data_IF_564458479940
#
_entry.id   IF_564458479940
#
_cell.length_a   1.000
_cell.length_b   1.000
_cell.length_c   1.000
_cell.angle_alpha   90.00
_cell.angle_beta   90.00
_cell.angle_gamma   90.00
#
_symmetry.space_group_name_H-M   'P 1'
#
loop_
_entity.id
_entity.type
_entity.pdbx_description
1 polymer ?
#
# COMPACT_ATOMS: atom_id res chain seq x y z
N UNK A 1 10.90 -0.22 24.76
CA UNK A 1 11.18 0.55 23.22
C UNK A 1 11.56 -0.29 22.36
N UNK A 2 11.34 -1.14 21.37
CA UNK A 2 12.25 -1.56 20.03
C UNK A 2 13.51 -0.62 19.91
N UNK A 3 14.46 -1.07 19.53
CA UNK A 3 16.06 -0.45 18.55
C UNK A 3 15.38 -0.08 17.61
N UNK A 4 15.54 1.64 17.42
CA UNK A 4 14.82 2.50 16.53
C UNK A 4 15.89 2.27 15.13
N UNK A 5 15.07 2.03 13.38
CA UNK A 5 15.94 1.70 12.89
C UNK A 5 17.11 2.09 12.56
N UNK A 6 17.05 4.00 12.92
CA UNK A 6 17.96 4.79 12.82
C UNK A 6 19.81 4.60 13.93
N UNK A 7 19.38 3.82 14.82
CA UNK A 7 20.44 3.54 15.64
C UNK A 7 21.91 2.67 14.75
N UNK A 8 22.91 3.42 15.10
CA UNK A 8 24.62 2.78 15.10
C UNK A 8 24.50 1.52 15.03
N UNK A 9 24.29 0.37 14.23
CA UNK A 9 24.39 -1.24 14.38
C UNK A 9 24.88 -1.96 13.38
N UNK A 10 25.25 -3.21 13.30
CA UNK A 10 26.10 -4.32 12.44
C UNK A 10 25.45 -4.18 11.54
N UNK A 11 25.23 -3.23 10.72
CA UNK A 11 24.67 -3.54 9.23
C UNK A 11 25.70 -4.59 8.43
N UNK A 12 25.09 -5.59 7.95
CA UNK A 12 25.62 -6.12 7.25
C UNK A 12 25.87 -5.91 5.96
N UNK A 13 25.52 -5.11 5.46
CA UNK A 13 25.21 -4.31 3.96
C UNK A 13 26.21 -2.94 3.96
N UNK A 14 26.72 -2.95 2.39
CA UNK A 14 27.47 -1.88 2.37
C UNK A 14 28.94 -2.51 1.98
N UNK A 15 29.58 -2.05 0.68
CA UNK A 15 30.91 -3.06 0.54
C UNK A 15 31.96 -2.28 1.34
N UNK A 16 31.69 -1.21 2.12
CA UNK A 16 32.48 -0.35 3.24
C UNK A 16 32.48 -1.29 4.58
N UNK A 17 31.74 -2.72 4.41
CA UNK A 17 31.74 -3.25 5.88
C UNK A 17 32.78 -4.30 5.73
N UNK A 18 33.29 -4.92 4.09
CA UNK A 18 34.16 -6.57 4.31
C UNK A 18 35.34 -5.76 3.18
N UNK A 19 36.24 -4.93 3.58
CA UNK A 19 36.88 -4.32 2.43
C UNK A 19 37.44 -5.34 2.01
N UNK A 20 38.15 -6.70 2.62
CA UNK A 20 38.77 -7.98 2.22
C UNK A 20 37.94 -8.80 1.01
N UNK A 21 36.45 -9.10 1.53
CA UNK A 21 35.90 -9.98 0.57
C UNK A 21 35.21 -8.84 -0.52
N UNK A 22 35.21 -7.49 -0.68
CA UNK A 22 34.66 -6.61 -1.66
C UNK A 22 36.49 -6.49 -2.72
N UNK A 23 37.35 -6.07 -1.70
CA UNK A 23 38.65 -6.59 -3.19
C UNK A 23 38.77 -8.07 -3.40
N UNK A 24 38.55 -9.02 -3.11
CA UNK A 24 38.24 -10.32 -4.06
C UNK A 24 37.60 -10.27 -4.73
N UNK A 25 35.91 -9.66 -4.61
CA UNK A 25 35.10 -9.84 -5.59
C UNK A 25 35.21 -8.86 -6.67
N UNK A 26 35.93 -7.32 -6.32
CA UNK A 26 36.20 -6.83 -7.12
C UNK A 26 37.49 -7.51 -8.69
N UNK A 27 38.67 -7.90 -7.90
CA UNK A 27 39.18 -8.94 -8.74
C UNK A 27 38.87 -10.11 -9.55
N UNK A 28 37.89 -10.72 -8.78
CA UNK A 28 37.19 -12.11 -9.95
C UNK A 28 36.24 -11.11 -10.99
N UNK A 29 35.51 -10.14 -10.33
CA UNK A 29 35.11 -9.52 -11.69
C UNK A 29 36.05 -8.94 -12.71
N UNK A 30 37.12 -8.58 -12.49
CA UNK A 30 38.58 -8.26 -13.59
C UNK A 30 38.96 -9.13 -14.23
N UNK A 31 39.11 -10.61 -13.60
CA UNK A 31 39.40 -11.65 -14.06
C UNK A 31 38.39 -12.54 -15.34
N UNK A 32 37.63 -12.22 -14.86
CA UNK A 32 36.29 -13.01 -15.36
C UNK A 32 35.92 -12.01 -17.41
N UNK A 33 35.73 -12.64 -17.89
CA UNK A 33 35.34 -11.93 -18.82
C UNK A 33 33.35 -12.05 -18.87
N UNK A 34 32.49 -11.09 -19.02
CA UNK A 34 31.42 -10.90 -19.08
C UNK A 34 30.98 -12.30 -20.14
N UNK A 35 29.66 -12.95 -19.69
CA UNK A 35 29.24 -13.56 -21.06
C UNK A 35 28.12 -12.88 -22.15
N UNK A 36 28.15 -11.66 -21.60
CA UNK A 36 27.11 -11.38 -22.67
C UNK A 36 27.70 -9.21 -22.37
N UNK A 37 27.55 -8.60 -23.24
CA UNK A 37 28.00 -7.59 -23.41
C UNK A 37 27.71 -6.54 -22.25
N UNK A 38 26.71 -6.93 -21.38
CA UNK A 38 25.79 -5.99 -20.93
C UNK A 38 25.09 -4.85 -20.74
N UNK A 39 24.49 -5.15 -22.54
CA UNK A 39 23.41 -4.13 -22.62
C UNK A 39 22.33 -4.52 -22.41
N UNK A 40 20.66 -3.64 -22.38
CA UNK A 40 19.62 -4.17 -22.25
C UNK A 40 18.85 -4.63 -23.01
N UNK A 41 19.48 -5.48 -24.36
CA UNK A 41 19.03 -5.77 -25.43
C UNK A 41 18.19 -7.39 -25.19
N UNK A 42 18.94 -7.81 -24.61
CA UNK A 42 18.33 -9.15 -24.45
C UNK A 42 17.19 -9.12 -23.36
N UNK A 43 17.51 -8.63 -21.99
CA UNK A 43 16.08 -8.49 -20.75
C UNK A 43 14.92 -7.51 -22.34
N UNK A 44 15.24 -6.81 -22.68
CA UNK A 44 14.10 -6.21 -24.06
C UNK A 44 13.57 -7.22 -24.64
N UNK A 45 14.18 -7.72 -24.69
CA UNK A 45 13.53 -9.23 -25.82
C UNK A 45 12.73 -10.15 -25.10
N UNK A 46 13.63 -10.64 -23.65
CA UNK A 46 12.10 -11.01 -22.81
C UNK A 46 10.69 -10.28 -22.30
N UNK A 47 10.87 -9.26 -22.15
CA UNK A 47 9.60 -8.25 -21.95
C UNK A 47 8.96 -8.02 -23.27
N UNK A 48 9.62 -7.67 -24.34
CA UNK A 48 8.71 -8.18 -25.40
C UNK A 48 7.97 -9.19 -25.54
N UNK A 49 8.63 -10.22 -25.40
CA UNK A 49 8.06 -11.87 -25.81
C UNK A 49 7.00 -12.27 -24.53
N UNK A 50 7.32 -11.86 -23.63
CA UNK A 50 5.85 -11.96 -22.32
C UNK A 50 4.71 -10.79 -21.98
N UNK A 51 5.09 -9.49 -22.84
CA UNK A 51 4.23 -8.27 -23.59
C UNK A 51 3.05 -8.93 -24.41
N UNK A 52 3.71 -9.70 -25.52
CA UNK A 52 3.17 -10.14 -26.46
C UNK A 52 2.05 -11.64 -25.78
N UNK A 53 2.77 -12.10 -25.41
CA UNK A 53 2.52 -13.38 -24.86
C UNK A 53 1.28 -12.99 -23.48
N UNK A 54 1.75 -12.43 -22.83
CA UNK A 54 0.44 -12.17 -21.50
C UNK A 54 -0.88 -11.79 -22.34
N UNK A 55 -1.67 -12.58 -21.73
CA UNK A 55 -3.34 -11.87 -21.52
C UNK A 55 -3.73 -10.49 -20.66
N UNK A 56 -4.46 -9.91 -20.85
CA UNK A 56 -5.21 -8.81 -19.33
C UNK A 56 -4.97 -9.46 -17.99
N UNK A 57 -4.84 -8.66 -17.28
CA UNK A 57 -4.65 -8.66 -15.81
C UNK A 57 -6.04 -9.36 -15.57
N UNK A 58 -7.33 -9.19 -16.08
CA UNK A 58 -8.54 -10.00 -16.33
C UNK A 58 -9.81 -9.57 -17.08
N UNK A 59 -10.92 -9.21 -16.42
CA UNK A 59 -12.29 -8.63 -16.80
C UNK A 59 -13.17 -8.43 -15.86
N UNK A 60 -14.00 -7.41 -15.97
CA UNK A 60 -14.88 -7.32 -15.03
C UNK A 60 -16.15 -8.22 -15.41
N UNK A 61 -16.50 -8.49 -14.13
CA UNK A 61 -17.52 -10.28 -14.67
C UNK A 61 -19.02 -9.39 -15.20
N UNK A 62 -19.40 -9.72 -15.92
CA UNK A 62 -21.68 -9.39 -16.11
C UNK A 62 -21.94 -9.06 -14.83
N UNK A 63 -22.61 -8.28 -14.94
CA UNK A 63 -23.86 -8.14 -14.19
C UNK A 63 -24.74 -9.53 -13.34
N UNK A 64 -24.49 -9.25 -11.90
CA UNK A 64 -25.36 -10.73 -11.11
C UNK A 64 -26.92 -10.59 -11.35
N UNK A 65 -27.21 -9.51 -11.54
CA UNK A 65 -28.91 -9.47 -11.38
C UNK A 65 -29.41 -9.08 -13.14
N UNK A 66 -30.79 -9.34 -13.21
CA UNK A 66 -31.64 -8.95 -14.61
C UNK A 66 -31.39 -7.73 -14.75
N UNK A 67 -31.43 -7.13 -13.76
CA UNK A 67 -31.88 -5.35 -13.72
C UNK A 67 -30.66 -5.02 -14.31
N UNK A 68 -29.51 -5.18 -13.78
CA UNK A 68 -28.47 -4.79 -13.98
C UNK A 68 -27.99 -5.37 -15.28
N UNK A 69 -27.94 -6.43 -16.10
CA UNK A 69 -28.00 -6.87 -17.28
C UNK A 69 -28.47 -5.75 -18.34
N UNK A 70 -29.99 -5.43 -18.28
CA UNK A 70 -30.90 -4.48 -18.55
C UNK A 70 -29.71 -3.02 -19.13
N UNK A 71 -29.75 -2.56 -17.92
CA UNK A 71 -29.44 -1.43 -17.54
C UNK A 71 -27.58 -1.11 -18.59
N UNK A 72 -26.93 -2.02 -18.07
CA UNK A 72 -25.53 -2.20 -18.73
C UNK A 72 -25.64 -2.55 -20.19
N UNK A 73 -26.86 -2.62 -21.23
CA UNK A 73 -27.15 -2.84 -22.34
C UNK A 73 -27.61 -1.76 -22.92
N UNK A 74 -28.48 -1.11 -22.22
CA UNK A 74 -28.74 0.55 -22.27
C UNK A 74 -27.55 1.55 -22.26
N UNK A 75 -26.62 1.64 -21.61
CA UNK A 75 -25.54 2.24 -21.34
C UNK A 75 -24.80 2.14 -22.77
N UNK A 76 -24.08 1.09 -22.57
CA UNK A 76 -23.47 0.54 -24.03
C UNK A 76 -24.11 1.23 -24.97
N UNK A 77 -25.48 0.81 -25.42
CA UNK A 77 -26.28 1.50 -26.29
C UNK A 77 -26.13 3.12 -26.42
N UNK A 78 -25.53 3.68 -25.58
CA UNK A 78 -25.23 5.32 -25.39
C UNK A 78 -23.90 5.64 -25.67
N UNK A 79 -23.14 4.77 -26.35
CA UNK A 79 -21.53 4.58 -26.71
C UNK A 79 -20.71 5.35 -25.15
N UNK A 80 -21.48 4.07 -23.95
CA UNK A 80 -21.00 4.51 -22.27
C UNK A 80 -19.99 3.26 -22.19
N UNK A 81 -18.89 3.29 -21.68
CA UNK A 81 -18.59 2.30 -21.29
C UNK A 81 -18.75 2.07 -19.75
N UNK A 82 -19.65 1.36 -18.93
CA UNK A 82 -19.89 1.73 -17.50
C UNK A 82 -18.95 0.76 -16.39
N UNK A 83 -18.58 -0.69 -17.08
CA UNK A 83 -17.83 -1.44 -16.85
C UNK A 83 -16.33 -0.90 -16.23
N UNK A 84 -16.15 0.48 -16.61
CA UNK A 84 -14.55 1.17 -16.35
C UNK A 84 -15.55 1.97 -14.90
N UNK A 85 -16.38 2.34 -15.26
CA UNK A 85 -16.68 2.37 -13.39
C UNK A 85 -16.81 1.68 -12.58
N UNK A 86 -17.42 0.50 -12.88
CA UNK A 86 -17.39 -0.77 -12.21
C UNK A 86 -16.69 -1.08 -11.99
N UNK A 87 -15.00 -1.28 -12.61
CA UNK A 87 -13.79 -1.55 -12.06
C UNK A 87 -12.82 -1.02 -11.52
N UNK A 88 -13.14 0.60 -11.64
CA UNK A 88 -12.59 1.89 -10.50
C UNK A 88 -13.63 2.01 -9.26
N UNK A 89 -14.39 0.75 -8.88
CA UNK A 89 -15.26 0.98 -7.76
C UNK A 89 -14.47 -0.56 -6.97
N UNK A 90 -14.55 -1.56 -8.20
CA UNK A 90 -13.79 -2.70 -7.83
C UNK A 90 -12.37 -2.13 -7.20
N UNK A 91 -11.32 -1.29 -7.56
CA UNK A 91 -10.10 -0.77 -7.05
C UNK A 91 -10.64 -0.79 -5.63
N UNK A 92 -11.19 0.42 -5.40
CA UNK A 92 -11.82 0.69 -4.41
C UNK A 92 -12.17 -0.02 -3.40
N UNK A 93 -12.89 -0.57 -3.46
CA UNK A 93 -13.44 -1.99 -2.56
C UNK A 93 -12.29 -2.78 -2.48
N UNK A 94 -11.38 -2.99 -2.91
CA UNK A 94 -10.26 -4.18 -2.90
C UNK A 94 -8.59 -3.25 -2.18
N UNK A 95 -9.15 -1.62 -1.98
CA UNK A 95 -8.14 -0.26 -1.66
C UNK A 95 -8.51 -0.42 -0.22
N UNK A 96 -10.29 -0.11 0.37
CA UNK A 96 -10.77 0.45 1.29
C UNK A 96 -10.37 -1.32 2.08
N UNK A 97 -10.83 -1.93 1.88
CA UNK A 97 -10.91 -3.42 2.28
C UNK A 97 -9.38 -3.52 3.29
N UNK A 98 -8.40 -3.28 2.09
CA UNK A 98 -7.01 -3.18 2.66
C UNK A 98 -6.90 -2.55 4.15
N UNK A 99 -6.72 -0.82 3.78
CA UNK A 99 -6.92 -0.12 4.61
C UNK A 99 -7.42 -0.47 6.40
N UNK A 100 -8.56 -1.08 6.30
CA UNK A 100 -9.14 -1.46 7.19
C UNK A 100 -8.35 -2.19 8.07
N UNK A 101 -7.69 -2.87 7.46
CA UNK A 101 -6.17 -3.90 8.03
C UNK A 101 -5.12 -3.56 8.02
N UNK A 102 -4.53 -2.08 7.83
CA UNK A 102 -3.40 -1.29 8.08
C UNK A 102 -3.77 -0.91 9.33
N UNK A 103 -4.82 -0.63 9.64
CA UNK A 103 -5.08 -0.14 10.89
C UNK A 103 -5.99 -0.73 11.37
N UNK A 104 -5.90 -1.43 12.02
CA UNK A 104 -6.00 -3.04 12.88
C UNK A 104 -4.93 -3.19 13.27
N UNK A 105 -3.81 -3.46 12.32
CA UNK A 105 -2.64 -3.56 12.77
C UNK A 105 -1.82 -2.45 12.90
N UNK A 106 -2.20 -1.15 12.88
CA UNK A 106 -1.45 -0.21 13.97
C UNK A 106 -1.98 0.10 15.24
N UNK A 107 -3.37 -0.17 14.75
CA UNK A 107 -3.85 -0.44 16.72
C UNK A 107 -3.26 -1.40 17.27
N UNK A 108 -2.70 -2.84 17.08
CA UNK A 108 -2.07 -3.83 17.47
C UNK A 108 -0.49 -3.31 17.64
N UNK A 109 -0.18 -2.62 16.90
CA UNK A 109 1.17 -1.97 16.96
C UNK A 109 1.14 -1.26 18.73
N UNK A 110 0.13 -0.04 18.60
CA UNK A 110 -0.01 0.98 19.48
C UNK A 110 -0.03 0.40 20.46
N UNK A 111 -0.68 -0.84 20.55
CA UNK A 111 -1.16 -1.11 22.02
C UNK A 111 0.28 -1.73 22.39
N UNK A 112 0.68 -2.34 22.09
CA UNK A 112 2.09 -3.04 22.32
C UNK A 112 3.47 -2.32 22.75
N UNK A 113 3.80 -1.09 21.71
CA UNK A 113 5.01 -0.59 21.49
C UNK A 113 4.56 1.05 22.23
N UNK A 114 3.08 1.74 22.36
CA UNK A 114 2.91 2.89 22.98
C UNK A 114 3.25 3.72 21.94
N UNK A 115 2.90 5.26 22.10
CA UNK A 115 2.80 5.90 21.43
C UNK A 115 4.12 7.53 21.74
N UNK A 116 3.72 7.96 21.07
CA UNK A 116 4.89 9.55 21.14
C UNK A 116 4.27 10.69 21.57
N UNK A 117 5.05 11.49 21.93
CA UNK A 117 4.21 13.16 22.09
C UNK A 117 4.50 13.93 20.72
N UNK A 118 2.91 14.04 19.99
CA UNK A 118 2.44 14.55 18.74
C UNK A 118 1.94 13.21 17.92
N UNK A 119 2.31 11.58 18.60
CA UNK A 119 2.02 10.83 17.78
C UNK A 119 0.57 10.07 18.07
N UNK A 120 -0.08 8.80 16.97
CA UNK A 120 -1.04 8.41 17.30
C UNK A 120 -1.62 8.89 18.80
N UNK A 121 -2.77 9.05 18.84
CA UNK A 121 -3.93 8.11 19.59
C UNK A 121 -4.94 7.18 19.40
N UNK A 122 -4.84 6.52 20.69
CA UNK A 122 -5.84 4.95 20.36
C UNK A 122 -7.14 5.62 19.38
N UNK A 123 -7.76 6.78 20.37
CA UNK A 123 -8.97 7.36 19.50
C UNK A 123 -8.79 7.90 18.49
N UNK A 124 -7.53 8.78 18.02
CA UNK A 124 -7.23 9.25 16.67
C UNK A 124 -7.10 7.35 15.38
N UNK A 125 -6.62 6.49 16.23
CA UNK A 125 -6.76 5.29 15.45
C UNK A 125 -7.88 4.86 14.87
N UNK A 126 -8.60 4.08 15.44
CA UNK A 126 -10.16 3.91 16.18
C UNK A 126 -11.12 4.86 15.44
N UNK A 127 -10.96 6.15 15.08
CA UNK A 127 -11.98 6.83 14.37
C UNK A 127 -11.76 6.77 12.67
N UNK A 128 -10.19 6.39 12.27
CA UNK A 128 -9.70 6.01 10.99
C UNK A 128 -10.31 4.96 10.74
N UNK A 129 -10.33 3.94 11.30
CA UNK A 129 -10.68 2.42 11.37
C UNK A 129 -11.95 2.67 10.59
N UNK A 130 -13.40 3.24 11.89
CA UNK A 130 -14.36 3.49 11.44
C UNK A 130 -14.47 4.09 10.44
N UNK A 131 -13.96 5.51 9.82
CA UNK A 131 -14.07 5.51 8.61
C UNK A 131 -13.63 4.82 7.63
N UNK A 132 -12.24 4.21 7.44
CA UNK A 132 -12.07 3.02 6.49
C UNK A 132 -13.27 2.13 6.32
N UNK A 133 -13.63 1.80 7.20
CA UNK A 133 -14.71 0.55 7.01
C UNK A 133 -16.36 0.94 6.61
N UNK A 134 -16.52 2.35 7.06
CA UNK A 134 -17.50 3.24 6.65
C UNK A 134 -17.52 3.03 4.79
N UNK A 135 -16.39 3.72 4.58
CA UNK A 135 -15.87 3.66 3.36
C UNK A 135 -15.86 2.22 2.51
N UNK A 136 -15.21 1.45 3.18
CA UNK A 136 -16.04 -0.04 2.28
C UNK A 136 -16.93 -0.50 2.07
N UNK A 137 -18.05 0.09 3.34
CA UNK A 137 -19.56 -0.07 2.92
C UNK A 137 -20.06 0.54 1.57
N UNK A 138 -19.69 1.92 1.75
CA UNK A 138 -19.78 2.66 0.95
C UNK A 138 -19.88 2.56 -0.62
N UNK A 139 -19.02 1.94 -0.72
CA UNK A 139 -18.45 1.18 -2.28
C UNK A 139 -18.59 0.03 -2.79
N UNK A 140 -18.81 -0.90 -1.63
CA UNK A 140 -19.96 -2.21 -1.52
C UNK A 140 -21.44 -1.93 -1.90
N UNK A 141 -22.32 -1.16 -1.66
CA UNK A 141 -22.76 -0.22 -1.42
C UNK A 141 -23.27 0.18 -2.93
N UNK A 142 -22.61 0.76 -3.52
CA UNK A 142 -22.49 1.05 -4.71
C UNK A 142 -22.36 0.24 -5.61
N UNK A 143 -21.73 -0.91 -5.56
CA UNK A 143 -21.92 -2.07 -6.91
C UNK A 143 -22.80 -1.99 -6.81
N UNK A 144 -23.48 -3.21 -5.69
CA UNK A 144 -24.46 -3.59 -5.69
C UNK A 144 -25.69 -2.62 -6.34
N UNK A 145 -25.79 -1.63 -5.68
CA UNK A 145 -26.51 -0.87 -6.85
C UNK A 145 -26.74 -0.41 -7.97
N UNK A 146 -25.52 -0.80 -8.72
CA UNK A 146 -25.56 -1.30 -10.00
C UNK A 146 -25.58 -2.63 -10.56
N UNK A 147 -25.62 -3.67 -9.77
CA UNK A 147 -25.47 -4.50 -9.90
C UNK A 147 -24.46 -5.52 -10.55
N UNK A 148 -23.77 -4.95 -10.02
CA UNK A 148 -21.98 -5.98 -9.56
C UNK A 148 -21.97 -6.35 -8.79
N UNK A 149 -21.23 -7.52 -8.42
CA UNK A 149 -20.36 -8.07 -7.57
C UNK A 149 -19.37 -7.44 -6.99
N UNK A 150 -19.86 -7.06 -5.32
CA UNK A 150 -18.67 -6.51 -4.55
C UNK A 150 -17.72 -7.35 -4.24
N UNK A 151 -17.55 -8.91 -4.46
CA UNK A 151 -16.16 -9.39 -4.36
C UNK A 151 -15.64 -9.88 -5.01
N UNK A 152 -15.69 -9.46 -6.57
CA UNK A 152 -14.91 -9.71 -7.45
C UNK A 152 -13.26 -8.98 -7.73
N UNK A 153 -12.66 -9.72 -8.19
CA UNK A 153 -11.31 -9.21 -8.23
C UNK A 153 -11.28 -8.68 -9.91
N UNK A 154 -11.66 -7.20 -10.11
CA UNK A 154 -11.80 -6.44 -11.22
C UNK A 154 -9.92 -6.28 -11.50
N UNK A 155 -9.99 -6.14 -13.01
CA UNK A 155 -8.58 -5.79 -13.26
C UNK A 155 -7.57 -4.71 -12.63
N UNK A 156 -8.46 -3.47 -12.40
CA UNK A 156 -8.20 -2.54 -11.57
C UNK A 156 -7.93 -3.23 -9.63
N UNK A 157 -8.85 -3.55 -9.09
CA UNK A 157 -8.79 -4.45 -8.29
C UNK A 157 -7.43 -4.74 -7.84
N UNK A 158 -7.15 -5.89 -8.87
CA UNK A 158 -5.64 -6.94 -8.85
C UNK A 158 -4.62 -5.59 -9.02
N UNK A 159 -5.13 -5.13 -9.94
CA UNK A 159 -3.74 -3.76 -10.09
C UNK A 159 -3.18 -3.02 -8.84
N UNK A 160 -4.12 -2.73 -8.13
CA UNK A 160 -4.06 -2.32 -6.84
C UNK A 160 -3.33 -3.41 -5.50
N UNK A 161 -3.88 -4.18 -5.54
CA UNK A 161 -3.29 -5.23 -4.75
C UNK A 161 -2.15 -5.33 -4.77
N UNK A 162 -1.30 -5.55 -6.44
CA UNK A 162 -0.41 -5.74 -6.34
C UNK A 162 0.63 -4.66 -6.26
N UNK A 163 0.30 -3.11 -6.78
CA UNK A 163 0.57 -2.24 -5.79
C UNK A 163 0.81 -1.47 -5.01
N UNK A 164 0.05 -2.27 -3.90
CA UNK A 164 0.02 -2.36 -2.66
C UNK A 164 0.69 -3.51 -1.65
N UNK A 165 1.16 -4.26 -2.21
CA UNK A 165 1.61 -5.69 -1.82
C UNK A 165 2.38 -5.44 -0.09
N UNK A 166 3.21 -4.20 -0.25
CA UNK A 166 3.88 -3.60 0.34
C UNK A 166 3.94 -3.43 1.70
N UNK A 167 2.96 -2.52 1.61
CA UNK A 167 1.80 -2.26 2.80
C UNK A 167 1.29 -3.28 4.11
N UNK A 168 0.77 -4.05 3.54
CA UNK A 168 0.35 -4.91 4.61
C UNK A 168 1.55 -5.74 5.42
N UNK A 169 2.58 -6.25 4.45
CA UNK A 169 3.84 -6.86 4.51
C UNK A 169 4.56 -6.12 6.03
N UNK A 170 4.68 -4.53 5.68
CA UNK A 170 5.18 -3.49 6.74
C UNK A 170 4.66 -3.59 8.15
N UNK A 171 3.15 -3.65 8.39
CA UNK A 171 2.21 -3.45 8.87
C UNK A 171 2.49 -4.85 9.98
N UNK A 172 2.83 -6.24 9.23
CA UNK A 172 3.03 -7.32 10.02
C UNK A 172 3.69 -7.49 10.60
N UNK A 173 5.18 -7.39 9.78
CA UNK A 173 6.16 -7.76 10.41
C UNK A 173 6.51 -7.20 12.01
N UNK A 174 7.24 -7.74 12.35
CA UNK A 174 7.19 -8.04 13.96
C UNK A 174 8.64 -7.32 14.24
N UNK A 175 9.47 -7.57 12.97
CA UNK A 175 10.57 -6.35 13.51
C UNK A 175 10.01 -4.71 13.19
N UNK A 176 8.61 -4.39 12.45
CA UNK A 176 9.03 -3.15 12.07
C UNK A 176 8.18 -2.74 13.30
N UNK A 177 8.24 -1.36 13.51
CA UNK A 177 7.74 -0.34 14.96
C UNK A 177 6.51 0.57 14.36
N UNK A 178 5.81 1.33 14.87
CA UNK A 178 4.59 2.20 15.11
C UNK A 178 5.07 3.36 13.49
N UNK A 179 6.62 3.82 14.32
CA UNK A 179 6.91 4.39 12.95
C UNK A 179 6.88 4.30 11.22
N UNK A 180 7.77 2.92 11.15
CA UNK A 180 7.07 2.26 10.14
C UNK A 180 5.83 2.10 9.10
N UNK A 181 5.32 1.51 10.28
CA UNK A 181 3.91 1.03 10.57
C UNK A 181 3.15 3.01 9.34
N UNK A 182 3.61 3.90 10.30
CA UNK A 182 3.02 5.37 9.93
C UNK A 182 3.12 5.22 8.66
N UNK A 183 4.63 5.29 8.32
CA UNK A 183 5.31 5.76 7.02
C UNK A 183 4.73 4.72 5.91
N UNK A 184 3.95 3.27 6.01
CA UNK A 184 3.12 2.79 5.18
C UNK A 184 1.93 3.13 5.20
N UNK A 185 1.31 3.65 6.24
CA UNK A 185 -0.07 4.65 6.16
C UNK A 185 0.25 5.89 5.28
N UNK A 186 0.84 6.44 5.43
CA UNK A 186 1.15 7.57 4.86
C UNK A 186 1.24 7.59 3.16
N UNK A 187 1.76 6.49 3.04
CA UNK A 187 1.87 5.70 1.48
C UNK A 187 0.27 5.35 0.86
N UNK A 188 -0.37 4.73 1.62
CA UNK A 188 -1.90 4.30 1.57
C UNK A 188 -2.69 5.67 1.37
N UNK A 189 -2.60 6.34 2.20
CA UNK A 189 -3.21 7.65 2.20
C UNK A 189 -2.97 8.76 1.69
N UNK A 190 -2.05 8.79 0.71
CA UNK A 190 -1.44 9.56 -0.48
C UNK A 190 -2.16 8.78 -1.34
N UNK A 191 -2.37 7.88 -1.67
CA UNK A 191 -2.31 6.71 -2.86
C UNK A 191 -4.36 7.08 -3.03
N UNK A 192 -5.05 7.18 -1.52
CA UNK A 192 -6.15 6.98 -1.35
C UNK A 192 -7.10 7.92 -1.21
N UNK A 193 -6.50 9.32 -1.47
CA UNK A 193 -7.16 10.59 -1.54
C UNK A 193 -7.22 11.09 -2.92
N UNK A 194 -6.26 10.48 -3.76
CA UNK A 194 -6.00 10.62 -5.22
C UNK A 194 -7.11 9.82 -5.43
N UNK A 195 -7.03 8.41 -5.24
CA UNK A 195 -8.56 7.44 -5.68
C UNK A 195 -9.58 8.01 -5.59
N UNK A 196 -10.06 8.52 -4.38
CA UNK A 196 -11.42 9.34 -4.01
C UNK A 196 -11.76 10.26 -4.75
N UNK A 197 -10.61 11.31 -5.20
CA UNK A 197 -11.11 12.17 -6.37
C UNK A 197 -11.35 11.73 -7.58
N UNK A 198 -10.73 10.87 -8.38
CA UNK A 198 -11.09 10.26 -9.60
C UNK A 198 -12.13 9.50 -9.32
N UNK A 199 -13.13 9.13 -8.59
CA UNK A 199 -13.95 8.28 -8.89
C UNK A 199 -15.18 9.31 -8.42
N UNK A 200 -15.09 10.35 -7.94
CA UNK A 200 -15.60 11.68 -8.25
C UNK A 200 -15.83 12.40 -9.47
N UNK A 201 -15.07 12.51 -9.90
CA UNK A 201 -15.00 12.60 -11.74
C UNK A 201 -15.62 11.63 -12.07
N UNK A 202 -15.64 10.39 -12.01
CA UNK A 202 -15.89 9.74 -13.13
C UNK A 202 -17.30 9.48 -12.88
N UNK A 203 -17.73 9.57 -11.57
CA UNK A 203 -19.49 9.31 -11.16
C UNK A 203 -19.75 10.58 -11.52
N UNK A 204 -19.21 11.83 -11.54
CA UNK A 204 -19.93 13.31 -11.70
C UNK A 204 -20.31 12.92 -13.49
N UNK A 205 -18.92 12.60 -14.10
CA UNK A 205 -19.26 12.44 -15.36
C UNK A 205 -19.75 11.14 -16.03
N UNK A 206 -20.60 10.74 -15.30
CA UNK A 206 -21.45 9.68 -15.96
C UNK A 206 -22.69 10.05 -15.14
N UNK A 207 -23.14 11.09 -14.39
CA UNK A 207 -24.32 11.25 -14.19
C UNK A 207 -24.69 10.89 -12.77
N UNK A 208 -24.09 10.24 -11.77
CA UNK A 208 -24.48 9.92 -10.61
C UNK A 208 -23.74 11.07 -9.49
N UNK A 209 -24.55 12.30 -9.56
CA UNK A 209 -23.88 13.43 -8.48
C UNK A 209 -24.13 13.00 -7.09
N UNK A 210 -25.48 12.02 -6.75
CA UNK A 210 -25.89 11.92 -5.01
C UNK A 210 -24.61 11.00 -5.12
N UNK A 211 -24.19 9.81 -5.80
CA UNK A 211 -22.77 9.38 -5.50
C UNK A 211 -21.72 9.86 -5.44
N UNK A 212 -21.55 11.17 -6.24
CA UNK A 212 -19.93 11.68 -5.94
C UNK A 212 -20.02 12.60 -5.04
N UNK A 213 -20.91 13.17 -4.76
CA UNK A 213 -21.38 13.78 -3.15
C UNK A 213 -21.30 13.01 -2.01
N UNK A 214 -21.70 11.59 -1.78
CA UNK A 214 -21.08 10.94 -0.76
C UNK A 214 -19.74 10.53 -1.05
N UNK A 215 -19.17 10.41 -2.04
CA UNK A 215 -17.48 10.08 -1.97
C UNK A 215 -16.75 11.66 -1.94
N UNK A 216 -17.55 12.37 -1.60
CA UNK A 216 -16.65 13.52 -1.42
C UNK A 216 -16.70 13.45 0.13
N UNK A 217 -17.99 13.65 0.55
CA UNK A 217 -17.49 12.99 2.05
C UNK A 217 -16.87 12.16 2.56
N UNK A 218 -16.15 11.21 1.92
CA UNK A 218 -14.95 9.86 1.90
C UNK A 218 -13.28 10.57 1.98
N UNK A 219 -13.47 11.81 0.80
CA UNK A 219 -12.67 12.00 0.53
C UNK A 219 -12.25 13.80 1.70
N UNK A 220 -13.48 13.82 2.54
CA UNK A 220 -13.09 14.86 3.30
C UNK A 220 -12.78 14.58 4.49
N UNK A 221 -13.14 12.69 4.80
CA UNK A 221 -12.20 12.02 5.76
C UNK A 221 -11.09 11.75 5.64
N UNK A 222 -10.83 11.25 4.35
CA UNK A 222 -9.16 10.75 3.63
C UNK A 222 -8.02 12.12 4.08
N UNK A 223 -8.81 13.33 4.04
CA UNK A 223 -7.78 14.07 4.08
C UNK A 223 -7.25 15.01 5.10
N UNK A 224 -8.46 14.04 6.26
CA UNK A 224 -8.14 14.24 7.66
C UNK A 224 -6.87 13.14 7.72
N UNK A 225 -7.07 11.75 7.78
CA UNK A 225 -6.25 11.00 7.92
C UNK A 225 -4.93 11.06 7.45
N UNK A 226 -4.67 11.76 6.40
CA UNK A 226 -3.45 12.11 5.80
C UNK A 226 -2.66 13.18 6.39
N UNK A 227 -3.62 14.09 6.72
CA UNK A 227 -2.94 14.97 7.59
C UNK A 227 -2.35 14.54 9.07
N UNK A 228 -3.32 13.94 9.71
CA UNK A 228 -2.74 13.24 11.16
C UNK A 228 -2.07 11.87 10.82
N UNK A 229 -1.90 11.41 9.91
CA UNK A 229 -0.60 9.99 9.49
C UNK A 229 0.51 10.92 9.49
N UNK A 230 0.60 12.11 8.53
CA UNK A 230 1.84 12.87 8.09
C UNK A 230 1.94 13.64 9.65
N UNK A 231 1.60 14.27 10.21
CA UNK A 231 2.17 14.94 11.32
C UNK A 231 2.51 13.78 12.69
N UNK A 232 1.79 12.82 12.83
CA UNK A 232 2.11 11.41 13.32
C UNK A 232 3.32 11.42 13.43
N UNK A 233 3.89 11.00 12.37
CA UNK A 233 5.08 10.27 11.68
C UNK A 233 5.88 11.29 11.39
N UNK A 234 5.52 12.73 11.25
CA UNK A 234 6.67 13.61 11.31
C UNK A 234 7.51 14.32 12.79
N UNK A 235 6.30 14.19 13.54
CA UNK A 235 6.60 14.01 15.38
C UNK A 235 7.11 12.93 15.56
N UNK A 236 7.09 11.46 14.97
CA UNK A 236 7.68 10.48 15.47
C UNK A 236 9.68 10.64 14.93
N UNK A 237 9.79 10.81 13.66
CA UNK A 237 10.66 10.78 12.90
C UNK A 237 11.07 12.32 13.79
N UNK A 238 11.26 13.33 14.24
CA UNK A 238 11.67 14.94 15.08
C UNK A 238 12.08 14.72 16.06
N UNK A 239 11.45 13.58 16.76
CA UNK A 239 11.74 13.18 18.47
C UNK A 239 12.64 12.00 18.19
N UNK A 240 12.62 11.25 17.63
CA UNK A 240 14.06 10.72 17.15
C UNK A 240 15.44 10.82 16.77
N UNK A 241 15.42 11.69 15.82
CA UNK A 241 16.43 12.35 15.41
C UNK A 241 16.81 12.70 16.81
N UNK A 242 15.99 13.63 18.01
CA UNK A 242 16.32 14.51 19.17
C UNK A 242 16.78 13.54 20.34
N UNK A 243 16.76 12.33 20.24
CA UNK A 243 16.64 11.65 20.95
C UNK A 243 18.34 11.02 21.58
N UNK A 244 18.58 11.04 22.12
CA UNK A 244 20.49 10.47 22.46
C UNK A 244 20.27 8.93 22.48
N UNK A 245 21.40 8.80 21.71
CA UNK A 245 21.81 7.41 20.80
C UNK A 245 21.90 6.29 22.49
N UNK A 246 21.02 5.52 22.58
CA UNK A 246 20.62 4.17 23.40
C UNK A 246 22.07 3.27 23.14
N UNK A 247 23.00 3.46 24.13
CA UNK A 247 24.16 2.81 24.60
C UNK A 247 23.95 1.71 24.51
N UNK A 248 25.18 1.02 23.45
CA UNK A 248 25.37 -0.53 23.17
C UNK A 248 25.26 -1.73 24.44
N UNK A 249 23.95 -2.37 24.68
CA UNK A 249 24.19 -3.38 25.54
C UNK A 249 25.35 -4.26 25.45
N UNK A 250 26.11 -4.06 26.24
CA UNK A 250 27.85 -4.65 25.84
C UNK A 250 27.51 -6.07 25.32
N UNK A 251 27.51 -6.82 24.18
CA UNK A 251 27.16 -7.81 23.66
C UNK A 251 28.14 -9.02 25.21
N UNK A 252 27.36 -9.34 26.43
CA UNK A 252 28.04 -10.37 26.87
C UNK A 252 28.58 -11.62 26.46
N UNK A 253 29.71 -11.83 26.16
CA UNK A 253 30.45 -13.02 25.60
C UNK A 253 29.30 -14.29 25.92
N UNK A 254 28.75 -14.94 24.79
CA UNK A 254 28.39 -16.07 25.04
C UNK A 254 29.40 -17.09 24.60
N UNK A 255 29.24 -18.08 25.46
CA UNK A 255 30.89 -18.87 25.71
C UNK A 255 30.60 -19.85 24.26
N UNK A 256 31.70 -19.93 23.84
CA UNK A 256 31.57 -20.65 22.07
C UNK A 256 31.43 -21.85 22.63
N UNK A 257 30.81 -22.82 21.53
CA UNK A 257 30.32 -24.29 21.22
C UNK A 257 31.81 -25.08 21.35
N UNK A 258 31.67 -25.51 22.44
CA UNK A 258 33.10 -26.71 22.48
C UNK A 258 32.32 -27.34 21.09
N UNK A 259 33.39 -28.20 20.60
CA UNK A 259 33.26 -29.20 19.53
C UNK A 259 33.16 -30.77 20.03
#
# INVERSE_FOLDING_TARGET
MKKTTSDIGMNKTGIGTSPIDSADITKAAQERQPSHLGDDTLILKVRQQYALESGGVGSVPPPSSLKGVAKTAVDMLKGSKPTVFIDKLGERAAFERTGTRLYQGALAKFEVLGSWEGGPTREGLERILNDELSHFGLVTEALVKLGADPTAMTPCADVAAVSSMGLPAVVSDPRMNLRDTLHALLVAELTDNAGWEMLIELARGLGHDELADRFQMALDAEAQHLAMVRGWLSAGVTLEARANPVPQAEATNAPTPLV
#
